data_IF_585874738857
#
_entry.id   IF_585874738857
#
_cell.length_a   1.000
_cell.length_b   1.000
_cell.length_c   1.000
_cell.angle_alpha   90.00
_cell.angle_beta   90.00
_cell.angle_gamma   90.00
#
_symmetry.space_group_name_H-M   'P 1'
#
loop_
_entity.id
_entity.type
_entity.pdbx_description
1 polymer ?
#
# COMPACT_ATOMS: atom_id res chain seq x y z
N UNK A 1 -25.90 -62.02 -61.07
CA UNK A 1 -25.79 -62.45 -59.95
C UNK A 1 -25.38 -61.79 -58.55
N UNK A 2 -26.37 -61.78 -57.44
CA UNK A 2 -26.49 -62.17 -56.56
C UNK A 2 -25.52 -63.16 -55.84
N UNK A 3 -25.38 -63.01 -54.57
CA UNK A 3 -26.31 -62.63 -53.54
C UNK A 3 -25.07 -62.16 -51.74
N UNK A 4 -24.95 -61.49 -50.81
CA UNK A 4 -25.62 -61.15 -50.02
C UNK A 4 -25.73 -59.84 -48.85
N UNK A 5 -26.69 -59.62 -48.34
CA UNK A 5 -26.70 -58.98 -46.77
C UNK A 5 -25.43 -59.44 -45.99
N UNK A 6 -24.67 -58.62 -44.82
CA UNK A 6 -25.62 -58.44 -43.57
C UNK A 6 -24.81 -57.38 -42.76
N UNK A 7 -26.07 -56.36 -42.30
CA UNK A 7 -25.67 -55.01 -40.54
C UNK A 7 -25.10 -55.70 -39.64
N UNK A 8 -24.16 -54.77 -39.23
CA UNK A 8 -24.47 -54.41 -37.90
C UNK A 8 -24.05 -53.04 -37.29
N UNK A 9 -25.19 -52.25 -36.88
CA UNK A 9 -24.99 -50.90 -35.91
C UNK A 9 -24.80 -51.34 -34.67
N UNK A 10 -23.58 -50.27 -34.02
CA UNK A 10 -23.57 -50.06 -32.58
C UNK A 10 -23.44 -48.89 -32.32
N UNK A 11 -24.34 -48.40 -31.20
CA UNK A 11 -24.24 -47.22 -30.24
C UNK A 11 -23.10 -47.95 -29.12
N UNK A 12 -21.83 -46.40 -29.39
CA UNK A 12 -21.34 -46.17 -27.66
C UNK A 12 -21.90 -44.95 -27.20
N UNK A 13 -22.57 -45.14 -25.75
CA UNK A 13 -22.61 -44.51 -25.31
C UNK A 13 -22.14 -42.99 -24.23
N UNK A 14 -22.03 -41.81 -24.58
CA UNK A 14 -21.83 -40.98 -23.88
C UNK A 14 -21.50 -41.20 -22.46
N UNK A 15 -20.86 -41.33 -21.58
CA UNK A 15 -20.76 -41.21 -20.14
C UNK A 15 -20.02 -39.88 -19.54
N UNK A 16 -21.06 -38.87 -19.16
CA UNK A 16 -20.41 -38.30 -18.46
C UNK A 16 -19.32 -38.23 -17.36
N UNK A 17 -18.65 -37.64 -16.95
CA UNK A 17 -17.75 -38.15 -15.65
C UNK A 17 -17.39 -36.66 -15.09
N UNK A 18 -17.97 -36.61 -13.96
CA UNK A 18 -17.76 -35.23 -12.97
C UNK A 18 -16.53 -35.79 -12.12
N UNK A 19 -15.29 -35.34 -12.76
CA UNK A 19 -14.25 -35.11 -11.84
C UNK A 19 -14.20 -33.96 -10.39
N UNK A 20 -14.53 -34.33 -9.09
CA UNK A 20 -14.92 -33.69 -8.59
C UNK A 20 -13.67 -33.85 -7.62
N UNK A 21 -12.14 -33.22 -8.13
CA UNK A 21 -11.02 -33.61 -7.74
C UNK A 21 -10.00 -32.20 -7.39
N UNK A 22 -9.89 -31.57 -6.50
CA UNK A 22 -8.89 -30.84 -6.18
C UNK A 22 -8.70 -30.30 -4.73
N UNK A 23 -9.21 -30.69 -4.12
CA UNK A 23 -8.96 -30.01 -2.38
C UNK A 23 -7.93 -30.50 -1.58
N UNK A 24 -6.80 -31.02 -2.27
CA UNK A 24 -5.42 -31.85 -1.93
C UNK A 24 -4.53 -30.94 -2.27
N UNK A 25 -5.00 -30.42 -3.82
CA UNK A 25 -3.75 -30.53 -4.40
C UNK A 25 -2.88 -28.57 -4.14
N UNK A 26 -3.99 -28.00 -2.95
CA UNK A 26 -3.34 -26.48 -3.19
C UNK A 26 -2.18 -26.55 -1.84
N UNK A 27 -1.91 -27.10 -1.31
CA UNK A 27 -0.94 -27.05 -0.09
C UNK A 27 0.61 -26.96 -0.45
N UNK A 28 0.32 -28.56 -1.09
CA UNK A 28 1.95 -28.70 -2.30
C UNK A 28 2.02 -27.65 -3.31
N UNK A 29 1.15 -27.28 -3.74
CA UNK A 29 0.96 -26.18 -4.58
C UNK A 29 1.54 -24.60 -4.02
N UNK A 30 1.63 -24.40 -2.36
CA UNK A 30 1.85 -23.16 -2.04
C UNK A 30 3.43 -23.12 -1.55
N UNK A 31 3.84 -24.53 -1.26
CA UNK A 31 5.37 -24.91 -0.33
C UNK A 31 6.34 -24.51 -2.02
N UNK A 32 5.75 -25.10 -3.11
CA UNK A 32 6.42 -25.30 -4.52
C UNK A 32 7.02 -23.45 -4.84
N UNK A 33 5.36 -22.67 -5.04
CA UNK A 33 6.22 -21.11 -4.98
C UNK A 33 6.80 -20.46 -4.26
N UNK A 34 6.39 -20.94 -2.88
CA UNK A 34 7.50 -20.08 -1.93
C UNK A 34 8.87 -20.85 -1.77
N UNK A 35 9.46 -21.84 -2.56
CA UNK A 35 10.81 -22.24 -2.44
C UNK A 35 10.79 -21.63 -4.41
N UNK A 36 10.24 -21.33 -5.04
CA UNK A 36 10.55 -20.88 -6.60
C UNK A 36 10.29 -19.34 -6.53
N UNK A 37 9.93 -18.57 -5.89
CA UNK A 37 10.13 -16.72 -5.40
C UNK A 37 11.49 -16.81 -4.56
N UNK A 38 11.67 -17.88 -3.75
CA UNK A 38 13.35 -17.61 -3.08
C UNK A 38 14.29 -18.17 -3.59
N UNK A 39 14.03 -19.15 -4.82
CA UNK A 39 15.11 -19.34 -6.16
C UNK A 39 15.32 -18.59 -7.25
N UNK A 40 14.26 -16.97 -7.09
CA UNK A 40 14.39 -15.95 -7.96
C UNK A 40 13.51 -15.74 -9.30
N UNK A 41 12.28 -16.45 -9.05
CA UNK A 41 11.77 -17.40 -10.33
C UNK A 41 10.10 -16.46 -9.87
N UNK A 42 10.40 -15.48 -9.12
CA UNK A 42 9.26 -14.58 -8.73
C UNK A 42 9.46 -12.99 -9.44
N UNK A 43 8.13 -12.37 -9.47
CA UNK A 43 8.32 -11.11 -10.27
C UNK A 43 9.02 -10.25 -9.33
N UNK A 44 9.04 -8.33 -9.76
CA UNK A 44 9.81 -7.86 -9.03
C UNK A 44 9.36 -7.61 -7.44
N UNK A 45 8.25 -7.26 -7.31
CA UNK A 45 7.58 -7.15 -5.77
C UNK A 45 7.55 -7.71 -4.84
N UNK A 46 7.37 -9.71 -5.67
CA UNK A 46 7.65 -10.75 -4.64
C UNK A 46 9.34 -11.13 -4.74
N UNK A 47 9.70 -10.56 -5.14
CA UNK A 47 11.34 -10.61 -4.73
C UNK A 47 11.73 -9.75 -3.73
N UNK A 48 11.89 -8.37 -3.99
CA UNK A 48 11.75 -7.54 -2.64
C UNK A 48 11.35 -7.70 -1.38
N UNK A 49 10.10 -7.82 -1.47
CA UNK A 49 9.82 -8.05 -0.56
C UNK A 49 10.10 -9.55 0.16
N UNK A 50 10.59 -10.54 -0.45
CA UNK A 50 11.22 -12.06 0.75
C UNK A 50 12.65 -11.54 0.82
N UNK A 51 12.73 -10.50 -0.18
CA UNK A 51 14.74 -10.09 0.29
C UNK A 51 14.26 -8.72 1.76
N UNK A 52 13.08 -8.29 1.86
CA UNK A 52 13.13 -7.73 3.16
C UNK A 52 12.52 -8.66 4.23
N UNK A 53 11.44 -9.42 3.81
CA UNK A 53 11.43 -10.67 5.08
C UNK A 53 12.89 -11.41 5.39
N UNK A 54 13.63 -11.72 4.59
CA UNK A 54 15.03 -12.55 4.87
C UNK A 54 15.96 -12.04 5.82
N UNK A 55 15.73 -10.02 5.18
CA UNK A 55 16.63 -8.87 6.16
C UNK A 55 16.10 -8.90 7.38
N UNK A 56 14.79 -9.03 7.69
CA UNK A 56 14.26 -8.61 8.75
C UNK A 56 14.29 -10.27 10.04
N UNK A 57 14.44 -11.32 9.29
CA UNK A 57 14.72 -12.50 9.70
C UNK A 57 15.97 -12.35 10.34
N UNK A 58 16.69 -12.16 9.58
CA UNK A 58 18.50 -11.58 9.83
C UNK A 58 18.91 -11.52 10.79
N UNK A 59 18.09 -10.00 10.92
CA UNK A 59 18.12 -8.89 11.63
C UNK A 59 17.38 -9.30 13.19
N UNK A 60 16.32 -9.95 13.27
CA UNK A 60 15.70 -10.83 14.44
C UNK A 60 16.42 -11.79 15.24
N UNK A 61 17.46 -12.72 14.38
CA UNK A 61 18.05 -13.70 14.74
C UNK A 61 19.39 -12.91 16.00
N UNK A 62 19.72 -12.19 15.00
CA UNK A 62 21.10 -11.49 14.89
C UNK A 62 21.13 -10.74 16.35
N UNK A 63 19.89 -10.24 16.66
CA UNK A 63 19.70 -8.99 17.79
C UNK A 63 19.33 -10.23 18.83
N UNK A 64 18.27 -10.67 18.74
CA UNK A 64 18.33 -12.41 19.59
C UNK A 64 19.19 -13.03 20.08
N UNK A 65 20.04 -13.52 19.69
CA UNK A 65 21.46 -14.09 19.39
C UNK A 65 22.20 -13.26 20.44
N UNK A 66 22.85 -11.76 20.01
CA UNK A 66 22.99 -10.86 20.70
C UNK A 66 22.56 -10.61 21.68
N UNK A 67 21.31 -10.49 22.05
CA UNK A 67 20.83 -10.06 23.37
C UNK A 67 20.71 -11.59 24.59
N UNK A 68 20.72 -12.18 23.43
CA UNK A 68 21.26 -13.15 24.81
C UNK A 68 22.67 -13.60 25.40
N UNK A 69 23.51 -13.63 24.16
CA UNK A 69 24.56 -13.66 24.53
C UNK A 69 25.35 -12.71 25.53
N UNK A 70 25.27 -11.54 25.17
CA UNK A 70 25.34 -10.25 26.01
C UNK A 70 24.32 -9.82 27.31
N UNK A 71 23.13 -11.01 27.87
CA UNK A 71 22.40 -10.80 28.61
C UNK A 71 21.34 -9.06 28.74
N UNK A 72 21.63 -8.73 27.49
CA UNK A 72 20.84 -7.59 27.41
C UNK A 72 19.14 -7.56 26.91
N UNK A 73 18.61 -7.18 28.12
CA UNK A 73 16.93 -6.82 27.66
C UNK A 73 16.81 -5.92 26.65
N UNK A 74 17.60 -4.95 26.31
CA UNK A 74 17.23 -3.93 25.40
C UNK A 74 17.17 -4.42 24.04
N UNK A 75 18.40 -5.19 23.84
CA UNK A 75 18.58 -6.07 22.40
C UNK A 75 17.22 -7.11 22.10
N UNK A 76 17.17 -8.22 23.33
CA UNK A 76 15.72 -8.93 23.39
C UNK A 76 14.91 -7.84 22.76
N UNK A 77 14.25 -6.35 23.62
CA UNK A 77 13.16 -6.27 23.08
C UNK A 77 13.04 -5.61 21.59
N UNK A 78 14.62 -4.98 20.70
CA UNK A 78 14.96 -4.92 19.61
C UNK A 78 14.29 -5.85 18.65
N UNK A 79 14.90 -7.68 19.08
CA UNK A 79 14.85 -8.13 18.35
C UNK A 79 13.16 -8.61 18.55
N UNK A 80 12.33 -8.87 19.55
CA UNK A 80 11.00 -8.88 19.21
C UNK A 80 10.23 -7.84 18.47
N UNK A 81 10.38 -6.65 18.90
CA UNK A 81 10.05 -5.54 17.94
C UNK A 81 10.52 -5.97 16.18
N UNK A 82 11.78 -6.42 15.85
CA UNK A 82 11.98 -6.67 14.58
C UNK A 82 11.22 -8.06 14.19
N UNK A 83 11.02 -8.73 14.82
CA UNK A 83 9.92 -10.26 14.83
C UNK A 83 8.65 -9.60 14.11
N UNK A 84 8.23 -8.64 14.96
CA UNK A 84 6.96 -7.91 14.74
C UNK A 84 6.80 -7.72 13.23
N UNK A 85 7.44 -6.85 12.51
CA UNK A 85 8.05 -6.86 11.35
C UNK A 85 7.53 -7.69 10.31
N UNK A 86 7.82 -8.73 10.98
CA UNK A 86 7.79 -9.80 10.05
C UNK A 86 6.03 -10.71 9.59
N UNK A 87 5.41 -9.89 10.31
CA UNK A 87 3.60 -10.12 10.40
C UNK A 87 3.70 -8.97 9.02
N UNK A 88 4.07 -7.67 9.14
CA UNK A 88 3.81 -6.67 7.74
C UNK A 88 4.54 -7.08 6.76
N UNK A 89 5.44 -7.92 6.78
CA UNK A 89 6.19 -8.64 5.82
C UNK A 89 5.47 -9.40 5.10
N UNK A 90 4.86 -10.39 5.78
CA UNK A 90 4.11 -11.44 5.18
C UNK A 90 2.39 -10.85 5.09
N UNK A 91 2.20 -10.19 5.57
CA UNK A 91 1.15 -9.66 4.59
C UNK A 91 1.26 -8.95 3.44
N UNK A 92 2.18 -7.98 3.48
CA UNK A 92 2.67 -7.57 2.28
C UNK A 92 3.28 -8.71 0.92
N UNK A 93 3.26 -9.47 1.83
CA UNK A 93 3.87 -10.89 0.53
C UNK A 93 2.31 -11.78 0.39
N UNK A 94 1.57 -11.60 0.70
CA UNK A 94 0.53 -12.14 0.64
C UNK A 94 -0.54 -11.83 -0.06
N UNK A 95 -1.26 -10.03 0.38
CA UNK A 95 -1.92 -9.17 -0.56
C UNK A 95 -1.07 -9.02 -1.83
N UNK A 96 0.39 -9.18 -2.04
CA UNK A 96 0.73 -8.74 -3.32
C UNK A 96 0.79 -10.07 -3.98
N UNK A 97 0.85 -11.09 -3.91
CA UNK A 97 0.83 -12.25 -4.53
C UNK A 97 -0.93 -12.84 -4.87
N UNK A 98 -1.79 -12.57 -4.01
CA UNK A 98 -2.94 -12.28 -3.99
C UNK A 98 -3.70 -11.58 -5.13
N UNK A 99 -3.21 -10.19 -5.13
CA UNK A 99 -3.57 -8.90 -6.29
C UNK A 99 -3.77 -9.39 -7.61
N UNK A 100 -2.01 -10.01 -7.64
CA UNK A 100 -1.67 -10.25 -9.29
C UNK A 100 -2.15 -11.72 -9.78
N UNK A 101 -3.59 -11.98 -9.18
CA UNK A 101 -4.12 -12.97 -9.68
C UNK A 101 -5.21 -12.65 -10.78
N UNK A 102 -5.25 -13.26 -12.38
CA UNK A 102 -6.28 -12.70 -12.87
C UNK A 102 -7.63 -12.84 -11.98
N UNK A 103 -8.38 -12.02 -13.36
CA UNK A 103 -10.41 -11.70 -12.96
C UNK A 103 -10.33 -13.73 -12.89
N UNK A 104 -11.19 -13.35 -12.27
CA UNK A 104 -12.13 -14.60 -11.96
C UNK A 104 -14.15 -14.72 -11.61
N UNK A 105 -14.65 -15.10 -11.74
CA UNK A 105 -16.28 -15.35 -11.71
C UNK A 105 -16.16 -14.85 -10.23
N UNK A 106 -15.87 -15.04 -9.50
CA UNK A 106 -16.00 -14.72 -7.96
C UNK A 106 -15.56 -13.01 -8.00
N UNK A 107 -14.45 -12.63 -8.81
CA UNK A 107 -13.83 -11.36 -8.76
C UNK A 107 -13.72 -11.10 -10.23
N UNK A 108 -14.81 -10.39 -10.74
CA UNK A 108 -14.64 -9.88 -11.91
C UNK A 108 -13.78 -9.23 -12.74
N UNK A 109 -13.37 -8.17 -11.68
CA UNK A 109 -12.64 -6.80 -11.77
C UNK A 109 -11.29 -7.26 -11.40
N UNK A 110 -10.94 -8.54 -11.44
CA UNK A 110 -9.67 -9.09 -10.36
C UNK A 110 -9.28 -8.61 -8.69
N UNK A 111 -8.23 -8.88 -8.64
CA UNK A 111 -8.06 -9.41 -7.38
C UNK A 111 -7.08 -7.56 -6.90
N UNK A 112 -7.42 -6.86 -7.31
CA UNK A 112 -6.46 -5.76 -7.20
C UNK A 112 -6.55 -4.91 -5.86
N UNK A 113 -8.29 -5.03 -5.14
CA UNK A 113 -8.36 -4.39 -3.84
C UNK A 113 -7.56 -5.13 -3.04
N UNK A 114 -7.39 -6.29 -2.73
CA UNK A 114 -6.47 -7.03 -2.03
C UNK A 114 -4.99 -6.28 -1.58
N UNK A 115 -4.55 -5.46 -2.50
CA UNK A 115 -3.42 -4.44 -2.41
C UNK A 115 -3.94 -3.51 -1.18
N UNK A 116 -5.11 -2.93 -1.49
CA UNK A 116 -5.91 -1.93 -0.46
C UNK A 116 -5.63 -2.77 0.81
N UNK A 117 -6.14 -3.93 0.91
CA UNK A 117 -6.18 -4.34 1.80
C UNK A 117 -5.10 -4.46 3.22
N UNK A 118 -4.10 -5.52 2.24
CA UNK A 118 -2.66 -5.14 2.55
C UNK A 118 -1.95 -4.43 3.40
N UNK A 119 -2.35 -2.63 2.41
CA UNK A 119 -1.76 -1.63 2.75
C UNK A 119 -2.72 -0.84 4.04
N UNK A 120 -4.15 -1.40 4.10
CA UNK A 120 -4.78 -0.94 5.18
C UNK A 120 -4.38 -1.91 6.74
N UNK A 121 -4.18 -2.49 6.35
CA UNK A 121 -3.63 -3.71 7.93
C UNK A 121 -2.45 -3.30 8.49
N UNK A 122 -1.43 -3.00 7.32
CA UNK A 122 -0.48 -2.94 7.33
C UNK A 122 -0.22 -1.72 8.13
N UNK A 123 -0.72 -0.27 7.88
CA UNK A 123 -0.78 0.95 7.91
C UNK A 123 -2.03 1.31 9.93
N UNK A 124 -2.73 -0.08 9.46
CA UNK A 124 -3.97 0.04 11.14
C UNK A 124 -2.59 -1.03 12.11
N UNK A 125 -1.80 -1.38 11.55
CA UNK A 125 -0.74 -2.07 12.52
C UNK A 125 -0.14 -0.96 12.96
N UNK A 126 0.42 -0.12 12.34
CA UNK A 126 1.64 0.94 12.31
C UNK A 126 1.04 2.06 12.87
N UNK A 127 -0.26 2.25 12.74
CA UNK A 127 -1.10 3.04 13.82
C UNK A 127 -1.37 2.66 15.17
N UNK A 128 -1.80 1.87 15.48
CA UNK A 128 -1.95 1.12 16.50
C UNK A 128 -0.75 0.93 17.43
N UNK A 129 0.68 0.82 16.80
CA UNK A 129 2.02 0.50 17.54
C UNK A 129 2.19 2.20 18.36
N UNK A 130 2.02 3.03 17.14
CA UNK A 130 2.26 4.77 17.30
C UNK A 130 1.27 4.78 18.44
N UNK A 131 0.62 4.78 18.49
CA UNK A 131 -0.60 4.75 19.50
C UNK A 131 -0.12 4.23 21.20
N UNK A 132 0.17 2.90 20.91
CA UNK A 132 0.62 1.90 22.28
C UNK A 132 1.76 2.65 22.76
N UNK A 133 2.95 3.07 21.93
CA UNK A 133 3.72 4.07 22.27
C UNK A 133 3.80 5.50 22.84
N UNK A 134 2.67 6.00 22.00
CA UNK A 134 2.61 7.17 22.29
C UNK A 134 2.14 7.02 24.10
N UNK A 135 0.86 6.27 24.05
CA UNK A 135 0.38 5.91 26.02
C UNK A 135 1.30 5.75 26.69
N UNK A 136 2.24 5.06 26.51
CA UNK A 136 3.26 4.51 27.84
C UNK A 136 4.31 5.08 27.42
N UNK A 137 5.25 6.22 26.42
CA UNK A 137 5.89 7.43 26.81
C UNK A 137 5.47 8.62 27.59
N UNK A 138 3.90 8.99 27.06
CA UNK A 138 3.36 9.88 27.94
C UNK A 138 2.86 9.69 29.98
N UNK A 139 2.93 8.01 29.58
CA UNK A 139 2.88 7.72 31.22
C UNK A 139 4.01 7.76 31.25
N UNK A 140 4.94 7.71 30.91
CA UNK A 140 6.43 7.43 31.89
C UNK A 140 6.40 8.65 31.83
N UNK A 141 6.38 9.86 30.88
CA UNK A 141 6.70 11.12 31.26
C UNK A 141 5.96 11.60 32.39
N UNK A 142 4.59 11.25 32.46
CA UNK A 142 4.09 11.87 33.85
C UNK A 142 4.30 11.23 34.87
N UNK A 143 4.39 10.24 35.51
CA UNK A 143 5.41 9.46 36.32
C UNK A 143 6.54 10.44 36.52
N UNK A 144 7.76 10.64 35.60
CA UNK A 144 8.77 11.56 35.91
C UNK A 144 8.21 12.90 35.93
N UNK A 145 7.62 13.64 35.55
CA UNK A 145 6.52 15.08 35.83
C UNK A 145 6.37 14.77 36.98
N UNK A 146 6.05 13.94 37.96
CA UNK A 146 4.68 14.00 39.27
C UNK A 146 6.24 13.73 39.89
N UNK A 147 7.28 13.11 40.08
CA UNK A 147 8.38 12.68 40.85
C UNK A 147 9.01 13.90 40.75
N UNK A 148 9.03 15.00 39.50
CA UNK A 148 10.01 16.39 39.39
C UNK A 148 9.14 17.27 40.57
N UNK A 149 7.99 17.65 40.34
CA UNK A 149 6.58 18.25 40.30
C UNK A 149 6.84 18.01 41.97
N UNK A 150 6.81 17.01 42.78
CA UNK A 150 7.29 16.84 44.29
C UNK A 150 8.39 16.90 44.83
N UNK A 151 9.57 17.52 44.00
CA UNK A 151 10.84 17.84 44.42
C UNK A 151 10.67 19.19 44.35
N UNK A 152 10.09 19.95 43.86
CA UNK A 152 9.71 21.28 43.88
C UNK A 152 9.24 22.40 45.07
N UNK A 153 9.51 23.74 45.22
CA UNK A 153 9.13 24.45 46.10
C UNK A 153 7.10 24.81 45.85
N UNK A 154 6.34 24.72 47.09
CA UNK A 154 5.26 25.23 47.13
C UNK A 154 5.07 26.36 46.26
N UNK A 155 4.14 25.95 45.30
CA UNK A 155 3.73 27.17 44.44
C UNK A 155 2.76 27.11 42.78
N UNK A 156 2.13 28.42 42.71
CA UNK A 156 1.00 27.59 41.18
C UNK A 156 1.47 26.73 40.57
N UNK A 157 3.08 26.60 40.04
CA UNK A 157 3.40 25.81 39.25
C UNK A 157 3.79 24.51 39.60
N UNK A 158 3.73 24.39 40.94
CA UNK A 158 3.80 22.48 41.42
C UNK A 158 1.96 22.21 41.39
N UNK A 159 1.31 22.72 41.44
CA UNK A 159 -0.24 22.89 41.84
C UNK A 159 -0.54 22.33 40.40
N UNK A 160 0.44 23.72 39.37
CA UNK A 160 -0.77 23.16 37.93
C UNK A 160 0.22 21.62 37.41
N UNK A 161 0.97 21.45 37.85
CA UNK A 161 1.98 20.18 37.31
C UNK A 161 1.18 18.76 37.75
N UNK A 162 0.94 18.81 39.24
CA UNK A 162 0.22 18.04 40.05
C UNK A 162 -1.46 17.27 39.57
N UNK A 163 -1.48 18.54 39.40
CA UNK A 163 -3.11 18.31 38.56
C UNK A 163 -3.24 17.53 37.20
N UNK A 164 -1.76 17.82 36.22
CA UNK A 164 -2.18 17.25 35.35
C UNK A 164 -1.34 16.20 35.15
N UNK A 165 -0.52 15.49 35.83
CA UNK A 165 0.08 14.23 35.83
C UNK A 165 -1.11 13.30 36.82
N UNK A 166 -1.90 14.00 37.41
CA UNK A 166 -2.99 13.18 38.46
C UNK A 166 -4.34 13.33 37.19
N UNK A 167 -4.43 13.33 36.26
CA UNK A 167 -5.81 13.48 35.01
C UNK A 167 -4.77 12.53 34.20
N UNK A 168 -3.40 12.15 33.76
CA UNK A 168 -2.86 11.51 32.90
C UNK A 168 -2.49 10.07 33.28
N UNK A 169 -2.72 9.80 35.01
CA UNK A 169 -2.60 8.66 35.47
C UNK A 169 -3.68 7.43 35.09
N UNK A 170 -4.58 8.43 34.68
CA UNK A 170 -5.72 7.40 34.31
C UNK A 170 -6.04 6.93 32.82
N UNK A 171 -5.00 7.07 31.95
CA UNK A 171 -4.74 6.56 31.31
C UNK A 171 -4.92 4.62 30.73
N UNK A 172 -5.46 4.08 29.70
CA UNK A 172 -5.43 2.84 30.26
C UNK A 172 -3.90 2.07 29.23
N UNK A 173 -3.10 1.40 29.51
CA UNK A 173 -1.93 1.16 29.04
C UNK A 173 -2.49 -0.01 28.73
N UNK A 174 -2.55 0.51 26.88
CA UNK A 174 -2.14 -0.44 25.96
C UNK A 174 -0.85 -1.36 25.74
N UNK A 175 -1.11 -2.75 25.84
CA UNK A 175 0.14 -3.15 25.95
C UNK A 175 0.61 -3.94 24.80
N UNK A 176 1.72 -2.48 23.97
CA UNK A 176 2.53 -2.77 23.23
C UNK A 176 3.59 -2.13 23.90
N UNK A 177 4.90 -3.66 24.11
CA UNK A 177 6.02 -3.38 24.34
C UNK A 177 6.83 -3.06 23.42
N UNK A 178 6.98 -1.76 23.66
CA UNK A 178 8.49 -0.44 23.62
C UNK A 178 9.12 -0.33 24.31
N UNK A 179 9.34 -0.96 24.90
CA UNK A 179 10.59 -0.94 26.49
C UNK A 179 11.93 -0.21 25.66
N UNK A 180 11.90 0.79 26.08
CA UNK A 180 13.72 1.47 25.77
C UNK A 180 14.43 1.80 27.33
N UNK A 181 14.70 0.14 27.37
CA UNK A 181 15.03 -0.39 28.54
C UNK A 181 16.78 0.21 28.73
N UNK A 182 17.07 1.23 29.65
CA UNK A 182 18.23 1.69 29.97
C UNK A 182 19.57 0.42 30.27
N UNK A 183 20.23 0.41 28.77
CA UNK A 183 21.44 -0.42 28.89
C UNK A 183 22.30 -0.15 26.92
N UNK A 184 23.07 0.63 26.98
CA UNK A 184 23.56 1.03 25.86
C UNK A 184 24.87 0.40 26.49
N UNK A 185 25.47 -0.84 26.00
CA UNK A 185 26.35 -1.32 26.02
C UNK A 185 27.05 -0.88 24.70
N UNK A 186 28.55 -0.38 24.93
CA UNK A 186 29.04 0.27 23.71
C UNK A 186 29.30 -0.82 22.42
N UNK A 187 29.11 -1.85 22.51
CA UNK A 187 28.66 -3.20 21.84
C UNK A 187 27.44 -3.53 20.87
N UNK A 188 26.41 -2.70 21.89
CA UNK A 188 24.93 -3.16 21.48
C UNK A 188 24.53 -1.83 20.51
N UNK A 189 25.96 -1.10 20.56
CA UNK A 189 25.01 0.40 19.77
C UNK A 189 25.58 -0.33 18.11
N UNK A 190 26.11 -0.94 17.80
CA UNK A 190 26.91 -1.02 16.39
C UNK A 190 25.40 -2.23 16.16
N UNK A 191 24.74 -3.09 16.70
CA UNK A 191 23.82 -3.77 16.04
C UNK A 191 22.50 -2.94 15.82
N UNK A 192 22.56 -1.86 16.52
CA UNK A 192 21.07 -0.83 16.23
C UNK A 192 21.54 -0.08 14.99
N UNK A 193 22.57 0.10 14.83
CA UNK A 193 23.59 1.14 13.74
C UNK A 193 23.52 0.17 12.51
N UNK A 194 23.67 -1.16 12.72
CA UNK A 194 23.53 -1.91 11.68
C UNK A 194 22.12 -2.41 10.80
N UNK A 195 21.19 -1.99 11.73
CA UNK A 195 19.79 -1.68 11.66
C UNK A 195 19.18 -0.90 10.96
N UNK A 196 19.76 -0.11 11.36
CA UNK A 196 19.18 1.73 10.98
C UNK A 196 19.36 1.50 9.58
N UNK A 197 20.76 1.22 9.02
CA UNK A 197 21.43 0.96 7.60
C UNK A 197 20.60 -0.23 6.75
N UNK A 198 20.50 -1.05 7.32
CA UNK A 198 19.66 -1.74 6.57
C UNK A 198 18.38 -1.41 6.19
N UNK A 199 17.18 -1.09 7.51
CA UNK A 199 15.89 -0.61 6.95
C UNK A 199 15.69 0.54 5.90
N UNK A 200 16.86 1.65 5.96
CA UNK A 200 17.28 2.43 5.19
C UNK A 200 17.29 2.17 3.47
N UNK A 201 18.57 1.22 3.61
CA UNK A 201 18.69 0.60 2.32
C UNK A 201 17.43 -0.29 1.38
N UNK A 202 16.93 -0.94 2.76
CA UNK A 202 15.56 -1.64 1.98
C UNK A 202 14.07 -0.80 1.58
N UNK A 203 14.05 0.40 2.59
CA UNK A 203 13.64 1.49 2.37
C UNK A 203 13.67 1.77 0.85
N UNK A 204 14.76 2.19 0.40
CA UNK A 204 15.14 2.60 -0.69
C UNK A 204 15.41 1.01 -2.01
N UNK A 205 15.34 0.32 -1.88
CA UNK A 205 15.47 -0.80 -2.58
C UNK A 205 13.59 -1.05 -2.98
N UNK A 206 12.64 -1.34 -1.65
CA UNK A 206 11.37 -1.53 -2.00
C UNK A 206 10.78 -0.25 -2.26
N UNK A 207 11.35 0.95 -2.15
CA UNK A 207 10.29 2.49 -2.83
C UNK A 207 10.71 1.77 -4.48
N UNK A 208 11.76 1.83 -4.42
CA UNK A 208 12.10 1.62 -6.00
C UNK A 208 11.29 0.89 -7.00
N UNK A 209 10.96 -0.21 -6.40
CA UNK A 209 9.84 -1.59 -6.73
C UNK A 209 8.84 -0.91 -6.89
N UNK A 210 7.87 -0.20 -5.42
CA UNK A 210 6.68 -0.16 -5.46
C UNK A 210 6.65 1.18 -6.51
N UNK A 211 7.10 2.23 -6.96
CA UNK A 211 6.98 3.21 -7.42
C UNK A 211 6.93 2.42 -9.37
N UNK A 212 8.03 1.13 -9.66
CA UNK A 212 7.76 0.75 -10.83
C UNK A 212 6.74 0.11 -11.10
N UNK A 213 6.15 -0.58 -10.09
CA UNK A 213 5.03 -1.14 -10.53
C UNK A 213 3.52 -1.07 -9.65
N UNK A 214 3.56 0.40 -9.35
CA UNK A 214 2.21 1.10 -9.13
C UNK A 214 1.66 0.75 -7.81
N UNK A 215 2.27 0.20 -6.88
CA UNK A 215 1.50 -0.81 -5.82
C UNK A 215 1.78 0.05 -4.57
N UNK A 216 0.50 0.18 -3.64
CA UNK A 216 0.34 1.16 -2.46
C UNK A 216 0.64 0.31 -1.69
N UNK A 217 0.55 -1.07 -1.56
CA UNK A 217 1.16 -2.15 -0.24
C UNK A 217 2.47 -2.05 -0.44
N UNK A 218 3.21 -2.34 -1.32
CA UNK A 218 4.90 -2.23 -1.23
C UNK A 218 5.12 -0.88 -0.57
N UNK A 219 4.75 0.21 -1.50
CA UNK A 219 4.49 1.87 -1.16
C UNK A 219 4.73 1.65 0.70
N UNK A 220 3.44 1.28 1.18
CA UNK A 220 3.03 1.33 2.66
C UNK A 220 4.49 0.33 3.51
N UNK A 221 4.72 -0.74 3.05
CA UNK A 221 5.55 -1.65 3.74
C UNK A 221 7.41 -1.13 3.67
N UNK A 222 7.81 0.08 2.39
CA UNK A 222 9.01 1.14 2.64
C UNK A 222 8.66 2.48 3.74
N UNK A 223 7.66 2.98 3.14
CA UNK A 223 7.30 3.86 3.93
C UNK A 223 7.53 3.38 6.01
N UNK A 224 7.00 1.67 6.14
CA UNK A 224 7.00 1.52 7.55
C UNK A 224 8.77 0.91 8.28
N UNK A 225 9.61 0.83 6.74
CA UNK A 225 11.12 0.40 6.90
C UNK A 225 11.58 1.92 7.19
N UNK A 226 11.18 2.56 6.49
CA UNK A 226 11.78 4.40 6.71
C UNK A 226 11.18 4.98 7.94
N UNK A 227 9.81 4.63 8.31
CA UNK A 227 9.63 5.03 9.85
C UNK A 227 10.55 4.46 10.80
N UNK A 228 10.87 3.33 11.05
CA UNK A 228 11.56 2.61 11.49
C UNK A 228 12.94 2.94 11.43
N UNK A 229 13.57 3.16 10.72
CA UNK A 229 14.90 3.83 10.68
C UNK A 229 15.34 5.36 10.94
N UNK A 230 14.24 6.09 11.23
CA UNK A 230 14.11 7.39 11.79
C UNK A 230 13.87 7.27 13.29
N UNK A 231 12.58 6.38 13.60
CA UNK A 231 12.21 6.03 15.00
C UNK A 231 13.17 5.82 15.70
N UNK A 232 14.44 4.93 15.55
CA UNK A 232 15.71 4.35 15.97
C UNK A 232 16.52 5.51 15.97
N UNK A 233 17.13 6.16 14.97
CA UNK A 233 17.40 7.64 14.89
C UNK A 233 17.42 8.58 15.93
N UNK A 234 16.12 9.36 16.12
CA UNK A 234 15.48 9.91 17.16
C UNK A 234 15.99 9.41 18.31
N UNK A 235 15.45 8.33 18.54
CA UNK A 235 15.49 7.55 19.94
C UNK A 235 17.06 7.47 20.49
N UNK A 236 17.72 7.32 19.31
CA UNK A 236 19.18 7.34 19.84
C UNK A 236 19.88 9.13 19.75
N UNK A 237 19.32 9.93 19.62
CA UNK A 237 19.64 11.10 19.85
C UNK A 237 19.01 11.07 21.26
N UNK A 238 17.83 10.95 21.60
CA UNK A 238 17.41 11.17 22.70
C UNK A 238 18.02 10.59 24.00
N UNK A 239 18.18 9.05 23.82
CA UNK A 239 19.07 8.41 24.54
C UNK A 239 20.92 9.18 24.99
N UNK A 240 21.43 9.24 23.83
CA UNK A 240 22.69 10.07 23.71
C UNK A 240 22.17 11.76 24.22
N UNK A 241 21.41 12.27 24.29
CA UNK A 241 21.02 13.68 24.84
C UNK A 241 20.97 13.45 26.44
N UNK A 242 20.13 12.61 27.12
CA UNK A 242 20.37 12.31 28.59
C UNK A 242 21.55 12.14 28.93
N UNK A 243 22.46 11.69 28.19
CA UNK A 243 23.74 12.01 28.61
C UNK A 243 24.56 13.27 28.79
N UNK A 244 24.28 14.13 28.07
CA UNK A 244 24.80 15.90 27.95
C UNK A 244 23.62 16.38 28.94
N UNK A 245 22.42 16.22 29.59
CA UNK A 245 21.18 17.18 29.83
C UNK A 245 20.28 16.11 30.90
N UNK A 246 21.02 15.72 31.94
CA UNK A 246 20.28 14.14 32.81
C UNK A 246 19.20 14.72 33.69
N UNK A 247 19.12 15.72 33.77
CA UNK A 247 17.84 16.53 34.33
C UNK A 247 16.68 17.11 33.64
N UNK A 248 16.47 16.58 32.13
CA UNK A 248 15.66 16.69 31.33
C UNK A 248 14.95 15.05 31.15
N UNK A 249 13.64 14.57 30.89
CA UNK A 249 13.33 13.47 30.49
C UNK A 249 13.13 13.30 28.95
N UNK A 250 14.52 13.68 28.66
CA UNK A 250 14.68 13.35 27.17
C UNK A 250 14.04 11.97 26.50
N UNK A 251 14.43 10.49 26.67
CA UNK A 251 14.09 9.63 26.45
C UNK A 251 13.08 9.41 26.16
N UNK A 252 11.84 10.15 27.20
CA UNK A 252 9.97 9.79 26.99
C UNK A 252 9.71 11.00 26.23
N UNK A 253 10.41 12.04 25.85
CA UNK A 253 10.13 13.38 25.24
C UNK A 253 10.86 12.58 24.22
N UNK A 254 11.36 11.95 23.60
CA UNK A 254 11.65 11.07 22.43
C UNK A 254 10.66 9.96 21.75
N UNK A 255 10.64 9.01 22.65
CA UNK A 255 9.51 8.36 23.10
C UNK A 255 8.32 9.05 22.32
N UNK A 256 7.62 9.57 22.57
CA UNK A 256 6.35 10.82 22.59
C UNK A 256 6.67 11.24 20.98
N UNK A 257 7.61 12.23 20.85
CA UNK A 257 8.07 12.15 19.28
C UNK A 257 7.99 11.34 18.68
N UNK A 258 8.48 10.17 18.70
CA UNK A 258 8.75 9.20 17.56
C UNK A 258 7.26 8.89 17.09
N UNK A 259 6.63 8.40 18.26
CA UNK A 259 5.06 8.34 18.29
C UNK A 259 4.28 8.94 17.35
N UNK A 260 4.50 10.15 17.67
CA UNK A 260 3.75 11.32 16.58
C UNK A 260 4.27 11.38 15.52
N UNK A 261 5.69 11.30 14.93
CA UNK A 261 6.35 10.72 13.61
C UNK A 261 5.76 9.48 12.68
N UNK A 262 5.38 8.24 13.46
CA UNK A 262 4.78 7.35 13.42
C UNK A 262 3.35 7.87 12.80
N UNK A 263 2.58 7.65 13.85
CA UNK A 263 1.23 8.05 14.01
C UNK A 263 0.78 8.93 12.70
N UNK A 264 1.68 10.10 12.57
CA UNK A 264 1.55 11.31 11.08
C UNK A 264 1.88 10.15 9.72
N UNK A 265 2.52 9.29 9.80
CA UNK A 265 2.48 8.49 8.41
C UNK A 265 1.89 7.57 8.45
N UNK A 266 1.21 7.10 9.67
CA UNK A 266 0.26 5.94 9.83
C UNK A 266 -1.02 6.12 9.33
N UNK A 267 -1.16 6.76 10.00
CA UNK A 267 -2.73 7.84 9.86
C UNK A 267 -2.71 8.25 8.04
N UNK A 268 -1.80 8.51 7.60
CA UNK A 268 -1.92 9.38 5.90
C UNK A 268 -2.14 8.01 5.24
N UNK A 269 -1.13 6.99 5.31
CA UNK A 269 -1.53 6.16 4.69
C UNK A 269 -2.75 5.25 4.73
N UNK A 270 -3.38 4.75 6.09
CA UNK A 270 -4.65 4.57 6.76
C UNK A 270 -5.77 5.53 5.99
N UNK A 271 -5.68 6.78 6.07
CA UNK A 271 -6.80 7.31 5.34
C UNK A 271 -6.36 7.62 3.47
N UNK A 272 -5.39 7.06 3.25
CA UNK A 272 -5.54 7.04 1.92
C UNK A 272 -5.50 5.47 1.48
N UNK A 273 -5.73 4.17 1.99
CA UNK A 273 -5.99 3.11 1.78
C UNK A 273 -8.09 3.17 2.31
N UNK A 274 -8.32 3.73 3.23
CA UNK A 274 -9.65 3.58 3.51
C UNK A 274 -9.95 4.17 2.10
N UNK A 275 -10.26 5.37 1.76
CA UNK A 275 -10.79 6.35 0.23
C UNK A 275 -10.43 4.98 -1.03
N UNK A 276 -9.53 4.49 -0.69
CA UNK A 276 -9.72 3.10 -1.82
C UNK A 276 -10.20 1.96 -2.04
N UNK A 277 -10.46 1.81 -0.49
CA UNK A 277 -11.72 0.78 -0.26
C UNK A 277 -13.25 1.32 -0.45
N UNK A 278 -13.30 2.71 0.04
CA UNK A 278 -14.39 3.22 -0.24
C UNK A 278 -14.70 3.74 -2.02
N UNK A 279 -14.09 2.91 -3.11
CA UNK A 279 -14.23 4.00 -3.98
C UNK A 279 -13.88 4.88 -4.62
N UNK A 280 -13.25 6.01 -3.85
CA UNK A 280 -13.79 7.67 -3.65
C UNK A 280 -12.62 7.35 -5.44
N UNK A 281 -12.95 8.91 -6.06
CA UNK A 281 -12.24 9.40 -7.35
C UNK A 281 -11.09 9.72 -7.01
N UNK A 282 -10.16 9.48 -7.85
CA UNK A 282 -8.67 10.07 -8.07
C UNK A 282 -8.58 11.69 -8.10
N UNK A 283 -6.96 12.09 -7.79
CA UNK A 283 -6.93 13.43 -7.28
C UNK A 283 -7.17 14.38 -8.94
N UNK A 284 -7.40 15.16 -8.26
CA UNK A 284 -7.63 16.60 -9.24
C UNK A 284 -6.70 16.10 -10.19
N UNK A 285 -5.62 16.35 -10.02
CA UNK A 285 -3.90 16.16 -10.57
C UNK A 285 -4.42 15.01 -11.74
N UNK A 286 -4.75 13.80 -11.49
CA UNK A 286 -5.20 12.68 -11.98
C UNK A 286 -6.01 12.96 -13.12
N UNK A 287 -7.20 13.61 -13.15
CA UNK A 287 -7.88 13.90 -13.85
C UNK A 287 -7.75 14.50 -14.88
N UNK A 288 -7.59 15.74 -14.58
CA UNK A 288 -6.61 16.46 -15.69
C UNK A 288 -5.78 16.22 -16.32
N UNK A 289 -4.82 14.85 -15.87
CA UNK A 289 -3.60 14.32 -16.63
C UNK A 289 -4.78 13.42 -17.61
N UNK A 290 -5.85 12.60 -17.44
CA UNK A 290 -6.79 11.80 -17.94
C UNK A 290 -7.19 13.11 -18.97
N UNK A 291 -7.84 13.75 -18.47
CA UNK A 291 -8.62 14.64 -19.42
C UNK A 291 -7.55 15.65 -20.71
N UNK A 292 -5.86 15.60 -20.27
CA UNK A 292 -5.02 16.19 -21.24
C UNK A 292 -4.64 15.33 -22.29
N UNK A 293 -4.97 13.78 -21.38
CA UNK A 293 -4.29 12.57 -23.11
C UNK A 293 -5.25 12.60 -23.99
N UNK A 294 -6.67 13.08 -23.79
CA UNK A 294 -7.85 13.24 -24.60
C UNK A 294 -7.98 13.83 -24.98
N UNK A 295 -7.22 15.33 -25.34
CA UNK A 295 -7.20 16.36 -26.32
C UNK A 295 -7.09 16.11 -27.59
N UNK A 296 -6.05 15.05 -28.10
CA UNK A 296 -5.63 14.89 -29.47
C UNK A 296 -6.80 14.18 -29.81
N UNK A 297 -7.87 13.39 -29.25
CA UNK A 297 -8.78 13.19 -29.86
C UNK A 297 -9.83 13.99 -29.93
N UNK A 298 -10.25 15.05 -29.35
CA UNK A 298 -11.23 15.89 -29.21
C UNK A 298 -11.02 17.03 -30.60
N UNK A 299 -11.79 17.95 -30.73
CA UNK A 299 -11.55 19.38 -31.67
C UNK A 299 -10.84 19.98 -31.29
N UNK A 300 -9.84 20.15 -32.30
CA UNK A 300 -9.13 21.72 -31.81
C UNK A 300 -9.51 22.90 -32.35
N UNK A 301 -10.27 23.70 -31.34
CA UNK A 301 -10.74 24.42 -31.71
C UNK A 301 -10.44 26.20 -32.52
N UNK A 302 -9.28 25.89 -32.66
CA UNK A 302 -8.43 26.57 -33.76
C UNK A 302 -8.22 26.04 -35.18
N UNK A 303 -8.75 25.39 -35.58
CA UNK A 303 -8.68 24.84 -36.85
C UNK A 303 -9.95 25.58 -37.22
N UNK A 304 -10.00 26.40 -38.14
CA UNK A 304 -10.64 27.35 -39.12
C UNK A 304 -10.31 26.49 -40.43
N UNK A 305 -11.17 25.45 -40.73
CA UNK A 305 -11.14 25.12 -42.02
C UNK A 305 -11.67 25.85 -43.34
N UNK A 306 -10.40 25.44 -44.33
CA UNK A 306 -10.77 26.73 -45.51
C UNK A 306 -12.17 26.35 -46.14
N UNK A 307 -12.96 27.30 -46.33
CA UNK A 307 -14.49 27.29 -46.80
C UNK A 307 -14.44 26.66 -47.74
N UNK A 308 -15.44 25.34 -47.85
CA UNK A 308 -15.00 24.29 -49.03
C UNK A 308 -14.41 23.00 -48.81
N UNK A 309 -13.55 22.92 -47.57
CA UNK A 309 -12.33 21.85 -47.41
C UNK A 309 -13.74 20.93 -46.72
N UNK A 310 -14.34 19.65 -46.84
CA UNK A 310 -14.68 18.68 -46.22
C UNK A 310 -13.83 18.40 -45.54
N UNK A 311 -13.92 18.26 -43.78
CA UNK A 311 -13.19 17.97 -42.93
C UNK A 311 -13.19 15.91 -43.18
N UNK A 312 -12.07 15.33 -42.94
CA UNK A 312 -11.95 14.02 -43.04
C UNK A 312 -12.82 13.45 -42.11
N UNK A 313 -13.76 13.03 -42.53
CA UNK A 313 -15.02 12.46 -41.49
C UNK A 313 -14.28 11.47 -40.56
N UNK A 314 -13.74 10.47 -40.75
CA UNK A 314 -13.31 9.74 -39.52
C UNK A 314 -12.32 10.37 -38.71
N UNK A 315 -11.94 11.83 -38.38
CA UNK A 315 -10.54 11.73 -37.85
C UNK A 315 -11.64 12.53 -36.06
N UNK A 316 -12.38 13.16 -36.43
CA UNK A 316 -12.90 14.22 -34.73
C UNK A 316 -13.99 13.52 -34.94
N UNK A 317 -14.63 12.36 -34.66
CA UNK A 317 -15.49 11.35 -34.16
C UNK A 317 -16.34 11.93 -32.47
N UNK A 318 -15.28 12.50 -31.67
CA UNK A 318 -15.59 12.66 -30.54
C UNK A 318 -15.47 14.21 -30.58
N UNK A 319 -16.86 14.68 -30.04
CA UNK A 319 -17.05 16.21 -29.53
C UNK A 319 -16.38 17.08 -28.47
N UNK A 320 -16.69 16.15 -27.88
CA UNK A 320 -16.41 16.34 -25.90
C UNK A 320 -16.35 15.25 -24.93
N UNK A 321 -16.01 15.31 -23.94
CA UNK A 321 -16.36 14.58 -22.59
C UNK A 321 -16.50 15.03 -21.69
N UNK A 322 -17.33 14.19 -21.01
CA UNK A 322 -18.39 14.82 -19.59
C UNK A 322 -18.12 13.75 -18.52
N UNK A 323 -18.32 14.01 -17.43
CA UNK A 323 -18.73 13.23 -16.27
C UNK A 323 -17.37 12.17 -16.27
N UNK A 324 -15.96 12.83 -16.68
CA UNK A 324 -15.04 11.61 -16.69
C UNK A 324 -14.73 11.73 -14.92
N UNK A 325 -14.96 10.04 -14.52
CA UNK A 325 -14.89 9.69 -13.12
C UNK A 325 -13.89 8.38 -13.43
N UNK A 326 -12.83 8.55 -12.81
CA UNK A 326 -12.11 7.51 -11.94
C UNK A 326 -11.67 6.56 -10.49
N UNK A 327 -11.68 5.71 -10.17
CA UNK A 327 -11.02 5.38 -9.09
C UNK A 327 -9.99 4.17 -9.21
N UNK A 328 -9.14 4.10 -8.25
CA UNK A 328 -8.05 3.45 -7.96
C UNK A 328 -8.70 2.58 -6.67
N UNK A 329 -8.24 1.08 -7.03
CA UNK A 329 -7.87 -0.15 -7.08
C UNK A 329 -6.91 -0.79 -6.59
N UNK A 330 -5.84 -0.34 -5.56
CA UNK A 330 -4.28 -1.36 -5.63
C UNK A 330 -3.65 -0.40 -6.64
N UNK A 331 -2.90 -1.35 -7.49
CA UNK A 331 -1.98 -0.97 -8.23
C UNK A 331 -2.95 -0.62 -10.17
N UNK A 332 -4.45 -1.10 -9.96
CA UNK A 332 -5.04 -0.79 -10.71
C UNK A 332 -6.33 0.56 -10.60
N UNK A 333 -6.54 1.25 -12.35
CA UNK A 333 -7.41 2.29 -12.33
C UNK A 333 -8.52 1.95 -13.21
N UNK A 334 -10.04 2.27 -13.10
CA UNK A 334 -10.88 1.75 -13.30
C UNK A 334 -11.25 3.45 -14.27
N UNK A 335 -11.41 3.49 -15.45
CA UNK A 335 -12.02 5.13 -15.86
C UNK A 335 -13.62 4.57 -16.15
N UNK A 336 -14.37 5.94 -16.04
CA UNK A 336 -15.85 5.62 -16.41
C UNK A 336 -16.12 7.64 -17.40
N UNK A 337 -16.46 7.37 -18.53
CA UNK A 337 -16.81 9.16 -18.93
C UNK A 337 -17.88 8.58 -20.04
N UNK A 338 -18.52 9.84 -19.93
CA UNK A 338 -19.20 10.17 -21.21
C UNK A 338 -18.27 10.67 -22.67
N UNK A 339 -18.68 10.18 -23.96
CA UNK A 339 -18.34 10.82 -24.80
C UNK A 339 -19.54 11.42 -25.78
N UNK A 340 -19.28 12.31 -25.75
CA UNK A 340 -20.17 13.26 -27.15
C UNK A 340 -19.93 13.15 -28.16
N UNK A 341 -20.89 12.75 -28.76
CA UNK A 341 -20.40 12.22 -30.55
C UNK A 341 -21.41 12.26 -31.34
N UNK A 342 -21.42 12.56 -32.34
CA UNK A 342 -23.11 12.83 -33.68
C UNK A 342 -24.01 12.20 -33.45
N UNK A 343 -24.98 12.74 -33.85
CA UNK A 343 -26.06 11.72 -34.06
C UNK A 343 -26.35 10.44 -35.14
N UNK A 344 -25.52 10.84 -36.12
CA UNK A 344 -25.36 10.36 -37.44
C UNK A 344 -24.55 9.34 -37.15
N UNK A 345 -23.55 8.63 -35.86
CA UNK A 345 -22.65 8.25 -36.05
C UNK A 345 -23.02 6.36 -35.62
N UNK A 346 -22.50 5.33 -36.74
CA UNK A 346 -22.66 4.04 -36.49
C UNK A 346 -22.35 3.27 -35.17
N UNK A 347 -22.57 1.84 -35.04
CA UNK A 347 -22.23 1.42 -33.73
C UNK A 347 -21.15 0.71 -33.78
N UNK A 348 -20.55 0.55 -35.50
CA UNK A 348 -18.61 -0.06 -35.59
C UNK A 348 -18.19 1.75 -35.55
N UNK A 349 -18.51 2.81 -35.82
CA UNK A 349 -17.31 3.45 -35.42
C UNK A 349 -17.81 4.06 -33.66
N UNK A 350 -18.67 3.76 -33.21
CA UNK A 350 -18.40 4.09 -31.66
C UNK A 350 -17.79 2.71 -30.84
N UNK A 351 -17.81 1.46 -31.61
CA UNK A 351 -16.97 0.67 -30.79
C UNK A 351 -15.46 0.59 -31.52
N UNK A 352 -15.21 1.34 -32.87
CA UNK A 352 -14.03 2.20 -33.27
C UNK A 352 -13.18 3.29 -32.51
N UNK A 353 -13.92 3.69 -31.75
CA UNK A 353 -14.18 5.24 -31.29
C UNK A 353 -13.43 4.79 -29.46
N UNK A 354 -14.60 4.17 -29.07
CA UNK A 354 -14.25 3.33 -27.57
C UNK A 354 -12.88 2.91 -27.92
N UNK A 355 -11.87 2.08 -28.60
CA UNK A 355 -10.95 1.25 -28.71
C UNK A 355 -9.63 2.40 -28.76
N UNK A 356 -9.98 3.77 -29.48
CA UNK A 356 -9.38 5.16 -29.33
C UNK A 356 -9.08 5.62 -28.30
N UNK A 357 -10.44 5.89 -27.55
CA UNK A 357 -10.35 6.54 -26.17
C UNK A 357 -9.30 5.21 -24.90
N UNK A 358 -9.98 4.57 -25.20
CA UNK A 358 -9.51 3.23 -24.32
C UNK A 358 -7.83 2.42 -24.44
N UNK A 359 -7.55 3.03 -25.92
CA UNK A 359 -6.03 2.78 -25.95
C UNK A 359 -4.91 4.09 -25.71
N UNK A 360 -5.30 5.12 -26.04
CA UNK A 360 -4.89 6.49 -25.36
C UNK A 360 -4.62 7.04 -23.91
N UNK A 361 -5.68 6.29 -23.02
CA UNK A 361 -6.24 6.47 -21.82
C UNK A 361 -5.07 5.38 -20.99
N UNK A 362 -4.75 4.11 -21.58
CA UNK A 362 -4.15 3.16 -21.18
C UNK A 362 -2.44 3.28 -21.57
N UNK A 363 -2.25 4.32 -22.73
CA UNK A 363 -1.24 4.50 -22.90
C UNK A 363 -0.19 5.57 -22.18
N UNK A 364 -1.69 6.91 -21.51
CA UNK A 364 -0.60 7.60 -21.12
C UNK A 364 -0.92 7.28 -19.42
N UNK A 365 -1.53 6.28 -18.99
CA UNK A 365 -1.42 5.79 -17.69
C UNK A 365 -1.43 3.86 -17.95
N UNK A 366 -0.20 3.42 -17.53
CA UNK A 366 -0.44 1.80 -17.36
C UNK A 366 -0.80 1.28 -16.22
N UNK A 367 -1.20 2.01 -15.51
CA UNK A 367 -1.94 1.55 -14.31
C UNK A 367 -3.58 1.92 -14.45
N UNK A 368 -3.83 2.22 -15.74
CA UNK A 368 -5.16 1.94 -16.45
C UNK A 368 -5.99 0.55 -17.05
N UNK A 369 -6.67 -0.19 -15.75
CA UNK A 369 -6.74 -1.46 -16.27
C UNK A 369 -7.75 -1.51 -17.34
N UNK A 370 -9.22 -0.56 -17.24
CA UNK A 370 -10.58 -0.98 -17.65
C UNK A 370 -11.07 0.57 -18.08
N UNK A 371 -11.45 0.86 -19.21
CA UNK A 371 -12.01 2.00 -19.76
C UNK A 371 -13.59 1.48 -19.92
N UNK A 372 -14.48 2.39 -19.53
CA UNK A 372 -15.80 2.29 -19.57
C UNK A 372 -16.34 3.63 -20.83
N UNK A 373 -16.57 3.49 -21.85
CA UNK A 373 -17.44 5.21 -22.37
C UNK A 373 -18.80 5.11 -22.44
N UNK A 374 -19.29 5.25 -22.12
CA UNK A 374 -20.95 5.68 -21.98
C UNK A 374 -21.08 6.85 -23.44
N UNK A 375 -21.66 6.52 -24.47
CA UNK A 375 -21.91 7.43 -25.56
C UNK A 375 -23.15 8.67 -25.54
N UNK A 376 -23.05 9.32 -25.89
CA UNK A 376 -24.51 10.65 -26.34
C UNK A 376 -23.87 11.62 -27.34
N UNK A 377 -25.44 10.84 -28.00
CA UNK A 377 -25.59 11.84 -29.25
C UNK A 377 -26.33 13.28 -28.80
N UNK A 378 -25.38 14.60 -29.91
CA UNK A 378 -25.66 15.59 -29.46
C UNK A 378 -25.66 16.06 -31.47
N UNK A 379 -26.61 17.30 -31.46
CA UNK A 379 -26.95 17.52 -32.58
C UNK A 379 -25.66 18.69 -33.23
N UNK A 380 -25.17 18.13 -34.22
CA UNK A 380 -24.16 18.77 -35.61
C UNK A 380 -24.28 20.07 -35.12
N UNK A 381 -24.43 21.27 -33.99
CA UNK A 381 -24.90 22.51 -34.09
C UNK A 381 -24.92 22.90 -32.45
N UNK A 382 -25.03 22.12 -31.69
CA UNK A 382 -25.08 22.68 -30.22
C UNK A 382 -23.69 22.65 -29.56
N UNK A 383 -23.46 24.04 -28.78
CA UNK A 383 -22.41 24.32 -27.96
C UNK A 383 -22.09 23.09 -27.21
N UNK A 384 -20.94 22.16 -27.07
CA UNK A 384 -20.31 21.33 -26.35
C UNK A 384 -19.81 22.72 -25.45
N UNK A 385 -20.04 22.50 -24.08
CA UNK A 385 -19.47 23.81 -22.84
C UNK A 385 -18.60 23.04 -22.02
#
# INVERSE_FOLDING_TARGET
>A
MTTTMTTRTSLRTLIHTHMACSRWGTRIRMETKVVAALKGAGDAGSRITLIGLASNVGLTVSKGLAGWYMNSASLLADAGHTAGDLIGDLITLFCWRLSRKPPSETYPRGYAKFEVLGTTAVSLLLTGGALGLGLHSLALLSDSLAHSAAAMAPGVVQDVLMNATHIAQNIPSVGAEHSHAHALDPNAAWFALVGVLAKEWLYRATRKVADAEGSPVLFANALHHRSDAYSSAVALVAILGTWWLPHLPLDQLGGLLVSVLIMQQGWGITMSSFKQLTDAGVSAKTKSSLLLALQPLLPSASRTLPQGAAAPRAEQLLLGVEDLRATRAGSLMFVDLTAKVPQSLSVSDTSALENRISRTLKEAKKEVSEVRVRFEPVETGERVA
#
